data_IF_468346674059
#
_entry.id   IF_468346674059
#
_cell.length_a   1.000
_cell.length_b   1.000
_cell.length_c   1.000
_cell.angle_alpha   90.00
_cell.angle_beta   90.00
_cell.angle_gamma   90.00
#
_symmetry.space_group_name_H-M   'P 1'
#
loop_
_entity.id
_entity.type
_entity.pdbx_description
1 polymer ?
#
# COMPACT_ATOMS: atom_id res chain seq x y z
N UNK A 1 20.75 5.40 -12.32
CA UNK A 1 19.73 4.37 -12.22
C UNK A 1 18.87 4.08 -12.97
N UNK A 2 18.36 2.89 -13.35
CA UNK A 2 17.00 2.91 -14.47
C UNK A 2 15.70 2.09 -13.65
N UNK A 3 14.68 2.75 -13.35
CA UNK A 3 13.48 2.28 -12.83
C UNK A 3 12.53 2.02 -13.55
N UNK A 4 12.18 0.92 -13.08
CA UNK A 4 10.72 0.33 -13.67
C UNK A 4 9.66 0.24 -12.78
N UNK A 5 8.65 0.90 -12.76
CA UNK A 5 7.14 1.01 -11.99
C UNK A 5 5.97 0.62 -12.84
N UNK A 6 5.87 -0.99 -12.48
CA UNK A 6 4.41 -2.18 -12.91
C UNK A 6 3.58 -1.13 -12.27
N UNK A 7 2.89 -0.88 -12.81
CA UNK A 7 1.15 0.09 -12.28
C UNK A 7 1.31 1.75 -12.11
N UNK A 8 -0.10 2.29 -12.38
CA UNK A 8 0.73 3.10 -12.51
C UNK A 8 -0.60 4.06 -10.89
N UNK A 9 -0.78 3.24 -9.93
CA UNK A 9 -2.09 3.52 -8.85
C UNK A 9 -1.35 4.40 -8.08
N UNK A 10 -2.33 4.79 -7.08
CA UNK A 10 -1.90 6.50 -5.96
C UNK A 10 -0.86 6.20 -5.62
N UNK A 11 -0.04 4.99 -4.68
CA UNK A 11 1.51 5.37 -4.16
C UNK A 11 2.68 5.04 -5.35
N UNK A 12 2.01 4.29 -6.60
CA UNK A 12 3.26 4.02 -7.39
C UNK A 12 3.61 5.33 -8.14
N UNK A 13 2.64 5.75 -8.55
CA UNK A 13 3.03 7.89 -9.13
C UNK A 13 3.65 8.28 -8.30
N UNK A 14 2.97 8.40 -6.82
CA UNK A 14 3.75 9.19 -6.41
C UNK A 14 5.52 8.72 -6.08
N UNK A 15 5.36 7.45 -5.76
CA UNK A 15 6.95 7.26 -6.20
C UNK A 15 8.00 7.31 -7.20
N UNK A 16 7.35 7.17 -8.47
CA UNK A 16 7.88 7.63 -9.93
C UNK A 16 7.91 9.23 -9.60
N UNK A 17 7.22 9.88 -9.18
CA UNK A 17 7.20 11.31 -9.71
C UNK A 17 8.54 11.37 -8.37
N UNK A 18 8.98 11.17 -7.22
CA UNK A 18 9.73 11.30 -6.13
C UNK A 18 11.11 11.03 -6.68
N UNK A 19 11.47 9.60 -7.15
CA UNK A 19 12.38 9.07 -7.95
C UNK A 19 12.73 10.15 -9.34
N UNK A 20 12.02 10.49 -9.90
CA UNK A 20 12.10 11.22 -11.19
C UNK A 20 12.92 12.53 -10.70
N UNK A 21 12.52 13.14 -9.42
CA UNK A 21 13.22 14.29 -8.87
C UNK A 21 14.68 14.31 -7.79
N UNK A 22 14.31 12.97 -7.36
CA UNK A 22 15.63 12.83 -6.25
C UNK A 22 16.57 12.29 -7.08
N UNK A 23 16.70 11.11 -7.92
CA UNK A 23 17.70 10.58 -8.46
C UNK A 23 18.03 10.94 -9.85
N UNK A 24 19.08 10.68 -10.16
CA UNK A 24 20.31 10.74 -11.24
C UNK A 24 19.81 9.24 -11.97
N UNK A 25 18.91 9.39 -13.15
CA UNK A 25 18.31 8.17 -14.13
C UNK A 25 17.03 8.62 -14.90
N UNK A 26 16.20 6.88 -15.46
CA UNK A 26 15.13 7.21 -16.34
C UNK A 26 14.30 6.66 -15.53
N UNK A 27 12.84 6.82 -15.40
CA UNK A 27 12.03 5.96 -15.11
C UNK A 27 10.67 5.79 -16.16
N UNK A 28 11.09 4.32 -16.34
CA UNK A 28 9.72 4.06 -17.11
C UNK A 28 8.57 3.60 -16.27
N UNK A 29 6.93 4.25 -16.67
CA UNK A 29 6.06 3.54 -15.86
C UNK A 29 5.46 2.85 -17.28
N UNK A 30 4.91 1.47 -16.16
CA UNK A 30 3.58 0.72 -17.02
C UNK A 30 2.43 1.07 -16.96
N UNK A 31 1.07 1.30 -17.35
CA UNK A 31 0.03 1.16 -17.24
C UNK A 31 -0.73 0.21 -17.93
N UNK A 32 -2.56 0.30 -16.99
CA UNK A 32 -2.99 -0.74 -17.12
C UNK A 32 -3.94 -0.35 -18.82
N UNK A 33 -4.19 0.68 -19.31
CA UNK A 33 -4.31 1.25 -20.46
C UNK A 33 -3.69 1.82 -21.23
N UNK A 34 -3.80 1.79 -22.68
CA UNK A 34 -2.66 1.43 -23.45
C UNK A 34 -3.16 3.46 -23.97
N UNK A 35 -2.21 4.06 -24.48
CA UNK A 35 -2.46 5.60 -24.95
C UNK A 35 -1.01 5.65 -25.52
N UNK A 36 -0.63 7.17 -26.62
CA UNK A 36 0.55 7.51 -27.48
C UNK A 36 1.29 7.53 -26.40
N UNK A 37 2.61 6.94 -26.67
CA UNK A 37 3.75 6.99 -25.73
C UNK A 37 3.83 6.01 -24.12
N UNK A 38 2.45 5.45 -23.88
CA UNK A 38 2.20 4.56 -22.94
C UNK A 38 2.59 3.22 -22.85
N UNK A 39 3.80 2.55 -22.23
CA UNK A 39 3.46 1.02 -22.25
C UNK A 39 2.96 0.56 -21.45
N UNK A 40 2.52 -0.57 -21.78
CA UNK A 40 1.31 -1.29 -21.24
C UNK A 40 2.00 -2.84 -20.73
N UNK A 41 1.19 -3.87 -19.60
CA UNK A 41 1.99 -5.22 -19.67
C UNK A 41 1.74 -6.08 -21.19
N UNK A 42 1.06 -5.45 -21.97
CA UNK A 42 1.21 -6.32 -22.75
C UNK A 42 1.68 -5.71 -23.99
N UNK A 43 2.80 -4.55 -23.67
CA UNK A 43 4.07 -4.34 -24.97
C UNK A 43 5.14 -5.20 -24.81
N UNK A 44 5.39 -5.48 -26.29
CA UNK A 44 6.12 -6.28 -26.45
C UNK A 44 7.81 -5.92 -26.57
N UNK A 45 7.90 -4.60 -26.13
CA UNK A 45 9.23 -3.63 -25.65
C UNK A 45 9.56 -4.36 -24.11
N UNK A 46 8.38 -4.55 -23.21
CA UNK A 46 8.75 -4.51 -21.93
C UNK A 46 9.25 -5.52 -21.65
N UNK A 47 9.50 -6.45 -21.98
CA UNK A 47 10.68 -7.65 -21.55
C UNK A 47 12.30 -7.17 -21.36
N UNK A 48 12.33 -6.49 -22.65
CA UNK A 48 13.77 -5.78 -23.05
C UNK A 48 13.99 -4.48 -21.88
N UNK A 49 13.14 -3.99 -21.98
CA UNK A 49 13.13 -2.86 -20.63
C UNK A 49 13.51 -3.04 -19.09
N UNK A 50 12.49 -4.42 -18.73
CA UNK A 50 12.74 -5.40 -17.31
C UNK A 50 14.24 -5.54 -17.52
N UNK A 51 14.52 -6.25 -18.72
CA UNK A 51 16.22 -7.35 -18.70
C UNK A 51 17.36 -5.92 -18.20
N UNK A 52 16.93 -4.37 -18.75
CA UNK A 52 18.24 -3.51 -18.70
C UNK A 52 17.29 -2.86 -17.54
N UNK A 53 16.62 -3.11 -16.32
CA UNK A 53 16.30 -2.25 -15.22
C UNK A 53 17.19 -2.34 -13.67
N UNK A 54 17.98 -1.42 -13.17
CA UNK A 54 18.41 -1.72 -12.06
C UNK A 54 17.50 -1.70 -10.87
N UNK A 55 16.32 -0.75 -11.07
CA UNK A 55 15.09 -0.96 -9.90
C UNK A 55 13.84 -1.35 -10.44
N UNK A 56 12.88 -2.03 -10.10
CA UNK A 56 11.72 -2.42 -10.39
C UNK A 56 10.88 -2.41 -9.31
N UNK A 57 9.52 -1.78 -9.64
CA UNK A 57 8.48 -1.78 -8.28
C UNK A 57 7.52 -2.25 -9.25
N UNK A 58 6.98 -3.38 -8.49
CA UNK A 58 5.35 -4.04 -8.94
C UNK A 58 4.26 -3.18 -7.90
N UNK A 59 3.29 -2.57 -8.35
CA UNK A 59 1.95 -2.09 -7.39
C UNK A 59 0.91 -2.68 -8.22
N UNK A 60 0.58 -3.75 -9.31
CA UNK A 60 -0.12 -4.40 -9.85
C UNK A 60 -0.86 -5.47 -8.74
N UNK A 61 -1.96 -5.44 -8.03
CA UNK A 61 -2.67 -6.49 -7.43
C UNK A 61 -2.71 -7.81 -8.24
N UNK A 62 -3.11 -8.77 -7.57
CA UNK A 62 -3.45 -9.86 -8.42
C UNK A 62 -5.16 -9.37 -8.71
N UNK A 63 -5.37 -10.24 -9.94
CA UNK A 63 -6.60 -10.38 -10.81
C UNK A 63 -7.58 -11.06 -10.22
N UNK A 64 -9.45 -11.02 -10.23
CA UNK A 64 -10.41 -11.20 -9.72
C UNK A 64 -9.84 -12.99 -9.62
N UNK A 65 -9.48 -13.92 -10.66
CA UNK A 65 -8.95 -15.12 -10.51
C UNK A 65 -8.12 -15.74 -9.40
N UNK A 66 -7.68 -14.69 -8.98
CA UNK A 66 -6.56 -14.59 -8.16
C UNK A 66 -4.71 -14.67 -8.62
N UNK A 67 -4.91 -14.77 -10.11
CA UNK A 67 -3.64 -14.81 -10.94
C UNK A 67 -3.06 -13.45 -10.89
N UNK A 68 -1.24 -13.33 -10.52
CA UNK A 68 -0.69 -12.17 -10.85
C UNK A 68 -0.55 -11.68 -11.78
N UNK A 69 -1.03 -10.34 -12.75
CA UNK A 69 -0.78 -10.41 -14.22
C UNK A 69 0.75 -9.89 -14.47
N UNK A 70 1.52 -9.34 -13.85
CA UNK A 70 2.77 -8.71 -13.96
C UNK A 70 3.70 -10.35 -13.85
N UNK A 71 3.16 -11.36 -13.00
CA UNK A 71 4.37 -12.57 -13.27
C UNK A 71 3.91 -13.26 -13.70
N UNK A 72 2.77 -13.61 -14.43
CA UNK A 72 2.14 -14.11 -15.49
C UNK A 72 2.75 -13.43 -16.70
N UNK A 73 3.01 -12.61 -16.99
CA UNK A 73 3.65 -11.90 -18.50
C UNK A 73 5.25 -11.95 -18.44
N UNK A 74 5.91 -11.84 -17.10
CA UNK A 74 6.59 -10.94 -16.97
C UNK A 74 7.67 -11.34 -15.84
N UNK A 75 7.00 -12.53 -15.20
CA UNK A 75 7.95 -13.20 -14.14
C UNK A 75 9.46 -13.65 -14.45
N UNK A 76 9.67 -14.52 -15.57
CA UNK A 76 10.98 -14.90 -15.77
C UNK A 76 11.63 -13.83 -16.11
N UNK A 77 11.27 -12.49 -17.00
CA UNK A 77 12.21 -11.85 -17.06
C UNK A 77 12.55 -10.84 -15.79
N UNK A 78 11.81 -10.70 -14.84
CA UNK A 78 12.12 -10.02 -13.50
C UNK A 78 12.86 -11.04 -12.72
N UNK A 79 12.88 -12.32 -12.73
CA UNK A 79 13.73 -13.27 -12.22
C UNK A 79 15.16 -13.51 -12.58
N UNK A 80 15.40 -13.15 -14.02
CA UNK A 80 16.50 -13.29 -14.61
C UNK A 80 17.21 -11.69 -14.48
N UNK A 81 16.43 -10.73 -13.49
CA UNK A 81 17.28 -9.37 -14.32
C UNK A 81 18.51 -9.11 -13.53
N UNK A 82 18.76 -8.28 -13.64
CA UNK A 82 19.92 -8.00 -13.33
C UNK A 82 19.98 -6.73 -12.33
N UNK A 83 18.52 -6.70 -11.82
CA UNK A 83 18.03 -5.83 -10.79
C UNK A 83 19.07 -5.44 -9.49
N UNK A 84 19.55 -4.35 -9.07
CA UNK A 84 19.82 -4.63 -7.37
C UNK A 84 18.63 -4.20 -6.60
N UNK A 85 17.30 -3.61 -6.87
CA UNK A 85 16.71 -3.66 -6.16
C UNK A 85 14.88 -3.98 -6.94
N UNK A 86 14.00 -5.28 -6.21
CA UNK A 86 12.84 -5.42 -6.79
C UNK A 86 12.09 -5.38 -5.79
N UNK A 87 10.88 -3.92 -5.67
CA UNK A 87 9.74 -3.50 -4.93
C UNK A 87 8.22 -4.36 -5.57
N UNK A 88 7.74 -5.14 -4.27
CA UNK A 88 6.26 -5.70 -4.66
C UNK A 88 5.03 -4.86 -3.56
N UNK A 89 4.72 -3.98 -3.77
CA UNK A 89 3.13 -3.80 -2.86
C UNK A 89 2.63 -4.57 -2.66
N UNK A 90 2.82 -5.08 -1.42
CA UNK A 90 1.52 -6.08 -1.16
C UNK A 90 0.27 -5.35 -0.12
N UNK A 91 -0.16 -6.32 0.61
CA UNK A 91 -0.68 -5.67 1.63
C UNK A 91 -0.58 -7.00 2.99
N UNK A 92 -1.28 -6.35 3.72
CA UNK A 92 -1.03 -7.02 5.72
C UNK A 92 -2.14 -7.62 5.54
N UNK A 93 -3.38 -7.41 4.74
CA UNK A 93 -4.46 -9.04 3.95
C UNK A 93 -4.37 -9.91 4.07
N UNK A 94 -2.76 -10.83 4.00
CA UNK A 94 -2.12 -11.36 4.21
C UNK A 94 -2.49 -12.34 5.25
N UNK A 95 -2.02 -11.69 6.51
CA UNK A 95 -2.10 -12.05 7.61
C UNK A 95 -3.42 -12.55 8.41
N UNK A 96 -4.50 -12.63 7.34
CA UNK A 96 -5.72 -12.29 8.00
C UNK A 96 -6.27 -11.94 9.21
N UNK A 97 -7.91 -12.18 9.77
CA UNK A 97 -7.89 -12.12 10.99
C UNK A 97 -7.14 -12.65 12.26
N UNK A 98 -6.16 -12.08 12.69
CA UNK A 98 -5.64 -12.12 14.20
C UNK A 98 -6.52 -11.83 15.78
N UNK A 99 -7.53 -11.64 15.60
CA UNK A 99 -8.33 -11.04 16.80
C UNK A 99 -8.15 -9.41 17.42
N UNK A 100 -7.68 -9.15 16.78
CA UNK A 100 -6.90 -7.61 17.16
C UNK A 100 -5.46 -7.83 17.83
N UNK A 101 -4.78 -8.81 18.08
CA UNK A 101 -3.34 -9.13 18.16
C UNK A 101 -2.54 -8.40 17.29
N UNK A 102 -1.32 -8.11 17.25
CA UNK A 102 0.21 -7.54 17.17
C UNK A 102 0.28 -8.79 16.12
N UNK A 103 0.74 -8.38 14.54
CA UNK A 103 1.45 -9.26 13.91
C UNK A 103 2.17 -8.33 13.17
N UNK A 104 3.88 -9.23 12.61
CA UNK A 104 4.92 -8.79 12.30
C UNK A 104 5.22 -9.85 10.72
N UNK A 105 6.10 -9.53 10.49
CA UNK A 105 6.77 -10.18 9.40
C UNK A 105 6.57 -11.78 9.56
N UNK A 106 7.15 -12.01 10.62
CA UNK A 106 7.54 -13.30 11.09
C UNK A 106 5.53 -14.28 11.11
N UNK A 107 4.82 -13.31 11.21
CA UNK A 107 3.54 -13.93 11.64
C UNK A 107 3.27 -14.78 10.89
N UNK A 108 2.29 -15.91 11.21
CA UNK A 108 1.63 -16.75 10.30
C UNK A 108 0.34 -16.20 9.01
N UNK A 109 0.52 -16.44 7.53
CA UNK A 109 -0.35 -15.92 6.93
C UNK A 109 -1.48 -16.85 6.67
N UNK A 110 -2.62 -15.71 7.22
CA UNK A 110 -3.81 -17.10 7.23
C UNK A 110 -4.93 -15.62 6.12
N UNK A 111 -4.73 -15.02 5.63
CA UNK A 111 -5.39 -14.35 4.37
C UNK A 111 -6.59 -15.20 3.87
N UNK A 112 -7.85 -14.26 3.48
CA UNK A 112 -9.07 -14.82 3.00
C UNK A 112 -8.91 -14.74 1.02
N UNK A 113 -7.43 -13.84 1.00
CA UNK A 113 -7.46 -14.19 -0.32
C UNK A 113 -6.70 -14.66 -1.10
N UNK A 114 -6.95 -15.93 -1.09
CA UNK A 114 -5.71 -16.93 -1.94
C UNK A 114 -4.68 -16.03 -3.03
N UNK A 115 -5.12 -15.75 -3.69
CA UNK A 115 -4.40 -14.87 -4.95
C UNK A 115 -3.27 -13.96 -4.53
N UNK A 116 -3.61 -13.37 -2.97
CA UNK A 116 -3.01 -12.15 -2.76
C UNK A 116 -1.73 -12.66 -1.82
N UNK A 117 -1.99 -14.65 -1.50
CA UNK A 117 -1.42 -14.98 -0.43
C UNK A 117 -0.20 -15.54 -1.58
N UNK A 118 -0.65 -16.23 -2.46
CA UNK A 118 0.17 -16.85 -3.68
C UNK A 118 1.23 -15.50 -4.48
N UNK A 119 0.75 -14.13 -4.74
CA UNK A 119 1.73 -13.47 -5.22
C UNK A 119 2.74 -12.64 -3.90
N UNK A 120 2.40 -12.78 -2.21
CA UNK A 120 2.60 -12.37 -1.80
C UNK A 120 4.28 -13.27 -1.74
N UNK A 121 4.09 -14.46 -1.57
CA UNK A 121 4.44 -16.00 -1.64
C UNK A 121 5.67 -15.78 -2.95
N UNK A 122 5.26 -15.53 -4.38
CA UNK A 122 5.51 -16.01 -4.96
C UNK A 122 7.00 -14.53 -5.47
N UNK A 123 6.49 -13.71 -5.36
CA UNK A 123 7.05 -11.86 -4.92
C UNK A 123 8.53 -11.92 -4.41
N UNK A 124 8.11 -13.00 -3.08
CA UNK A 124 9.42 -13.23 -2.26
C UNK A 124 10.83 -14.20 -2.64
N UNK A 125 10.37 -15.34 -3.22
CA UNK A 125 11.22 -16.04 -3.82
C UNK A 125 11.88 -15.86 -5.81
N UNK A 126 11.27 -14.62 -5.97
CA UNK A 126 11.15 -14.21 -7.90
C UNK A 126 12.68 -13.78 -8.20
N UNK A 127 13.44 -12.92 -7.18
CA UNK A 127 14.65 -12.32 -7.68
C UNK A 127 15.62 -12.40 -5.96
N UNK A 128 16.91 -12.18 -6.15
CA UNK A 128 17.50 -12.23 -4.97
C UNK A 128 17.47 -10.68 -4.22
N UNK A 129 16.88 -9.92 -5.00
CA UNK A 129 17.08 -8.67 -4.73
C UNK A 129 15.32 -8.17 -4.39
N UNK A 130 14.84 -9.13 -3.95
CA UNK A 130 13.20 -8.40 -3.27
C UNK A 130 12.72 -8.34 -2.24
N UNK A 131 11.99 -7.42 -2.44
CA UNK A 131 11.22 -6.81 -1.47
C UNK A 131 9.70 -6.60 -1.11
N UNK A 132 9.30 -7.05 -0.13
CA UNK A 132 7.98 -7.16 -0.42
C UNK A 132 7.12 -6.32 1.11
N UNK A 133 6.84 -5.54 0.85
CA UNK A 133 6.35 -4.43 1.16
C UNK A 133 4.82 -4.36 1.70
N UNK A 134 4.16 -5.33 2.85
CA UNK A 134 2.91 -5.23 3.08
C UNK A 134 2.10 -3.92 4.03
N UNK A 135 1.45 -3.77 2.83
CA UNK A 135 0.48 -2.30 3.44
C UNK A 135 -0.79 -2.42 3.69
N UNK A 136 -1.00 -1.75 4.97
CA UNK A 136 -2.46 -1.67 5.86
C UNK A 136 -3.42 -0.70 4.73
N UNK A 137 -4.32 -0.12 5.84
CA UNK A 137 -5.24 0.54 4.90
C UNK A 137 -4.72 2.42 4.88
N UNK A 138 -4.34 2.34 2.99
CA UNK A 138 -3.31 3.77 2.85
C UNK A 138 -4.40 4.56 2.92
N UNK A 139 -4.23 5.81 3.17
CA UNK A 139 -4.32 7.20 3.44
C UNK A 139 -4.00 8.68 2.83
N UNK A 140 -4.42 9.48 2.42
CA UNK A 140 -3.67 10.49 2.23
C UNK A 140 -4.79 11.92 1.17
N UNK A 141 -3.47 12.34 0.77
CA UNK A 141 -4.58 13.71 0.32
C UNK A 141 -5.25 13.26 -1.02
N UNK A 142 -6.34 13.24 -1.78
CA UNK A 142 -7.77 13.14 -2.00
C UNK A 142 -8.00 11.52 -2.12
N UNK A 143 -7.83 10.67 -0.40
CA UNK A 143 -8.17 9.50 -0.35
C UNK A 143 -8.19 9.13 1.33
N UNK A 144 -8.45 10.14 1.60
CA UNK A 144 -8.14 9.98 2.90
C UNK A 144 -9.84 10.06 3.86
N UNK A 145 -10.02 10.28 5.22
CA UNK A 145 -11.62 10.30 6.07
C UNK A 145 -11.88 11.55 5.49
N UNK A 146 -11.35 13.03 5.22
CA UNK A 146 -11.99 13.97 5.11
C UNK A 146 -12.50 14.35 3.67
N UNK A 147 -11.86 13.53 3.05
CA UNK A 147 -12.22 13.11 1.65
C UNK A 147 -13.85 12.51 1.30
N UNK A 148 -13.14 11.54 2.02
CA UNK A 148 -14.98 10.71 2.27
C UNK A 148 -16.17 11.45 2.73
N UNK A 149 -16.03 12.01 3.59
CA UNK A 149 -17.31 12.92 4.35
C UNK A 149 -17.40 14.29 3.72
N UNK A 150 -16.47 14.85 2.95
CA UNK A 150 -16.92 15.55 1.51
C UNK A 150 -17.73 15.15 0.51
N UNK A 151 -17.89 13.90 0.04
CA UNK A 151 -18.50 13.20 -1.12
C UNK A 151 -19.80 12.73 -0.13
N UNK A 152 -19.75 12.76 0.71
CA UNK A 152 -21.30 12.23 1.23
C UNK A 152 -21.48 11.70 2.56
N UNK A 153 -22.21 11.16 3.42
CA UNK A 153 -22.94 10.69 4.47
C UNK A 153 -22.21 9.49 4.49
N UNK A 154 -21.06 8.93 5.81
CA UNK A 154 -20.30 8.05 6.21
C UNK A 154 -21.02 7.89 7.34
N UNK A 155 -21.35 6.36 7.57
CA UNK A 155 -21.26 5.96 8.83
C UNK A 155 -20.44 5.59 9.60
N UNK A 156 -20.22 5.88 10.75
CA UNK A 156 -19.20 5.53 12.00
C UNK A 156 -19.98 3.73 12.54
N UNK A 157 -18.77 2.65 12.37
CA UNK A 157 -19.49 1.86 12.32
C UNK A 157 -19.03 1.17 13.99
N UNK A 158 -19.89 1.06 14.95
CA UNK A 158 -20.18 0.68 16.48
C UNK A 158 -19.43 -0.52 16.66
N UNK A 159 -17.76 -0.62 16.76
CA UNK A 159 -17.57 -2.33 16.57
C UNK A 159 -16.18 -2.32 17.74
N UNK A 160 -16.60 -2.41 18.82
CA UNK A 160 -15.72 -2.58 20.17
C UNK A 160 -14.74 -3.24 20.30
N UNK A 161 -13.54 -2.94 20.72
CA UNK A 161 -12.24 -3.43 19.95
C UNK A 161 -11.67 -3.63 19.06
N UNK A 162 -12.26 -3.48 18.16
CA UNK A 162 -12.11 -3.45 16.52
C UNK A 162 -10.78 -2.06 16.12
N UNK A 163 -9.68 -2.58 15.51
CA UNK A 163 -8.70 -1.83 15.34
C UNK A 163 -8.38 -1.96 13.60
N UNK A 164 -8.20 -0.80 12.56
CA UNK A 164 -7.25 -1.11 11.29
C UNK A 164 -5.69 -0.20 11.68
N UNK A 165 -4.96 -1.04 11.19
CA UNK A 165 -3.66 -0.58 11.23
C UNK A 165 -3.45 0.30 9.60
N UNK A 166 -2.90 2.08 9.42
CA UNK A 166 -2.84 2.64 8.09
C UNK A 166 -1.57 2.88 8.40
N UNK A 167 -1.22 3.78 7.18
CA UNK A 167 -0.08 3.92 6.57
C UNK A 167 -0.52 5.69 5.76
N UNK A 168 0.41 6.53 5.96
CA UNK A 168 -0.09 7.47 4.98
C UNK A 168 0.93 7.09 3.71
N UNK A 169 0.07 8.13 2.28
CA UNK A 169 0.92 7.51 1.49
C UNK A 169 2.45 8.15 1.50
N UNK A 170 2.82 9.36 1.64
CA UNK A 170 3.90 9.80 1.71
C UNK A 170 5.27 9.22 2.78
N UNK A 171 4.49 8.09 3.76
CA UNK A 171 5.37 7.56 4.26
C UNK A 171 5.96 6.12 3.60
N UNK A 172 4.76 5.63 2.65
CA UNK A 172 4.92 4.65 2.05
C UNK A 172 6.09 4.65 1.02
N UNK A 173 5.56 5.87 0.41
CA UNK A 173 6.79 6.25 -0.67
C UNK A 173 8.37 6.89 -0.17
N UNK A 174 8.31 7.47 1.33
CA UNK A 174 9.30 7.32 2.12
C UNK A 174 10.62 6.07 2.76
N UNK A 175 9.27 5.23 2.93
CA UNK A 175 9.85 4.09 3.09
C UNK A 175 10.73 3.41 1.79
N UNK A 176 9.95 3.33 1.05
CA UNK A 176 10.49 2.58 -0.32
C UNK A 176 11.58 3.63 -0.84
N UNK A 177 11.52 4.47 -0.71
CA UNK A 177 13.17 5.53 -1.38
C UNK A 177 13.95 5.25 -0.24
N UNK A 178 13.82 4.86 1.00
CA UNK A 178 14.96 4.71 2.68
C UNK A 178 15.13 3.08 1.81
N UNK A 179 14.86 2.49 1.21
CA UNK A 179 15.15 1.01 0.97
C UNK A 179 15.60 0.49 -0.41
N UNK A 180 15.85 1.79 -1.27
CA UNK A 180 16.28 1.50 -2.19
C UNK A 180 18.41 1.66 -2.01
N UNK A 181 18.25 2.26 -0.81
CA UNK A 181 20.02 2.12 -0.26
C UNK A 181 20.12 1.44 0.89
N UNK A 182 19.06 1.47 2.26
CA UNK A 182 19.04 0.77 3.19
C UNK A 182 18.40 -0.64 3.12
N UNK A 183 18.69 -1.79 4.34
CA UNK A 183 17.76 -3.09 3.78
C UNK A 183 18.24 -3.76 3.24
N UNK A 184 18.14 -5.38 3.46
CA UNK A 184 17.94 -6.22 2.51
C UNK A 184 16.77 -6.46 1.87
N UNK A 185 17.17 -7.46 0.95
CA UNK A 185 15.72 -8.48 0.69
C UNK A 185 14.92 -9.09 1.63
N UNK A 186 13.65 -8.96 1.40
CA UNK A 186 12.85 -9.91 2.33
C UNK A 186 11.50 -9.00 2.46
N UNK A 187 10.81 -9.15 3.59
CA UNK A 187 9.40 -8.44 3.50
C UNK A 187 9.49 -7.25 5.03
N UNK A 188 8.97 -6.52 4.63
CA UNK A 188 8.47 -5.53 5.48
C UNK A 188 6.95 -4.85 5.51
N UNK A 189 6.68 -4.62 6.88
CA UNK A 189 5.44 -4.00 7.23
C UNK A 189 5.54 -2.71 7.29
N UNK A 190 4.78 -2.01 6.49
CA UNK A 190 5.11 -0.51 6.03
C UNK A 190 3.38 0.19 7.12
N UNK A 191 3.95 0.27 8.13
CA UNK A 191 2.52 0.90 9.13
C UNK A 191 3.07 2.24 9.78
N UNK A 192 1.64 2.75 10.33
CA UNK A 192 2.22 3.89 10.91
C UNK A 192 2.29 2.93 12.98
N UNK A 193 2.26 4.36 13.79
CA UNK A 193 2.42 3.22 15.02
C UNK A 193 1.22 3.35 15.89
N UNK A 194 -0.26 3.90 15.04
CA UNK A 194 -1.77 4.07 16.21
C UNK A 194 -2.51 3.07 15.08
N UNK A 195 -2.88 1.68 15.22
CA UNK A 195 -3.50 1.06 15.14
C UNK A 195 -5.03 1.43 15.75
N UNK A 196 -6.16 2.27 15.03
CA UNK A 196 -7.11 2.77 15.65
C UNK A 196 -8.27 2.23 15.31
N UNK A 197 -9.72 2.61 15.89
CA UNK A 197 -11.15 2.36 15.39
C UNK A 197 -11.03 3.29 14.16
N UNK A 198 -11.98 2.68 12.95
CA UNK A 198 -12.60 3.69 11.96
C UNK A 198 -13.53 4.50 12.40
N UNK A 199 -14.33 4.20 13.44
CA UNK A 199 -15.16 5.28 13.95
C UNK A 199 -14.59 6.69 14.82
N UNK A 200 -13.47 6.26 15.40
CA UNK A 200 -12.55 7.12 16.09
C UNK A 200 -11.54 8.39 14.50
N UNK A 201 -10.87 7.93 13.78
CA UNK A 201 -10.77 8.61 12.71
C UNK A 201 -11.64 9.07 11.97
N UNK A 202 -12.94 8.61 11.60
CA UNK A 202 -14.10 9.53 11.24
C UNK A 202 -14.42 10.77 12.38
N UNK A 203 -14.89 10.33 13.16
CA UNK A 203 -15.06 11.44 14.42
C UNK A 203 -13.45 12.73 14.09
N UNK A 204 -12.68 12.26 14.19
CA UNK A 204 -11.26 13.19 13.87
C UNK A 204 -11.66 13.86 12.82
N UNK A 205 -12.30 13.51 11.45
CA UNK A 205 -12.21 14.26 10.42
C UNK A 205 -13.45 14.90 10.35
N UNK A 206 -14.36 14.95 11.17
CA UNK A 206 -15.52 15.46 11.01
C UNK A 206 -15.01 16.83 11.71
N UNK A 207 -14.31 16.12 13.00
CA UNK A 207 -13.88 17.47 14.12
C UNK A 207 -13.44 18.75 12.72
N UNK A 208 -12.37 18.17 12.01
CA UNK A 208 -11.31 19.03 11.37
C UNK A 208 -11.96 20.09 10.35
N UNK A 209 -13.38 18.85 9.74
CA UNK A 209 -14.08 19.62 8.96
C UNK A 209 -14.95 20.89 9.20
N UNK A 210 -14.99 21.03 10.59
CA UNK A 210 -16.29 21.60 11.68
C UNK A 210 -17.63 21.29 11.26
N UNK A 211 -17.59 19.94 10.95
CA UNK A 211 -18.99 19.42 10.79
C UNK A 211 -19.90 18.36 11.52
N UNK A 212 -21.07 18.21 11.60
CA UNK A 212 -21.43 17.35 12.79
C UNK A 212 -21.09 16.09 12.65
N UNK A 213 -20.38 15.15 13.52
CA UNK A 213 -20.69 13.94 14.11
C UNK A 213 -21.37 12.97 13.54
N UNK A 214 -20.86 11.83 12.46
CA UNK A 214 -21.77 11.11 11.73
C UNK A 214 -22.47 10.00 12.84
N UNK A 215 -23.91 9.62 12.68
CA UNK A 215 -24.07 8.80 13.77
C UNK A 215 -23.17 7.25 13.92
N UNK A 216 -23.33 6.99 15.02
CA UNK A 216 -22.74 5.97 15.33
C UNK A 216 -23.84 4.61 15.19
N UNK A 217 -23.31 3.64 14.33
CA UNK A 217 -24.27 2.79 13.88
C UNK A 217 -23.37 0.88 13.55
N UNK A 218 -24.79 0.22 14.45
CA UNK A 218 -23.69 -1.42 14.43
C UNK A 218 -23.62 -1.77 13.11
N UNK A 219 -22.66 -2.53 13.15
CA UNK A 219 -22.17 -3.25 11.48
C UNK A 219 -23.42 -3.78 10.99
N UNK A 220 -24.45 -4.24 11.63
CA UNK A 220 -25.33 -5.06 11.15
C UNK A 220 -26.18 -3.88 10.04
N UNK A 221 -26.53 -2.59 10.91
CA UNK A 221 -27.52 -1.82 9.82
C UNK A 221 -26.69 -0.71 9.23
N UNK A 222 -25.36 -1.18 9.43
CA UNK A 222 -24.83 -0.18 8.26
C UNK A 222 -24.89 -0.51 6.39
N UNK A 223 -25.12 0.47 6.02
CA UNK A 223 -25.29 -0.29 4.25
C UNK A 223 -24.16 0.03 3.44
N UNK A 224 -23.40 -1.16 4.21
CA UNK A 224 -21.65 -1.27 3.97
C UNK A 224 -21.90 -2.14 2.16
N UNK A 225 -21.22 -2.03 1.29
CA UNK A 225 -20.62 -2.99 0.17
C UNK A 225 -20.11 -4.27 0.90
N UNK A 226 -20.32 -5.27 -0.40
CA UNK A 226 -19.73 -6.53 0.29
C UNK A 226 -18.26 -6.23 0.45
N UNK A 227 -17.40 -5.23 0.22
CA UNK A 227 -16.20 -4.89 0.04
C UNK A 227 -15.63 -4.28 1.40
N UNK A 228 -16.88 -3.48 1.68
CA UNK A 228 -17.10 -2.80 2.97
C UNK A 228 -17.19 -3.36 4.21
N UNK A 229 -17.89 -4.47 4.34
CA UNK A 229 -17.93 -5.33 5.62
C UNK A 229 -17.08 -6.24 5.71
N UNK A 230 -16.76 -7.23 4.20
CA UNK A 230 -15.04 -7.73 4.50
C UNK A 230 -14.27 -7.11 4.94
N UNK A 231 -13.84 -5.95 4.73
CA UNK A 231 -13.12 -4.98 5.67
C UNK A 231 -12.99 -5.01 7.55
N UNK A 232 -14.02 -5.16 7.79
CA UNK A 232 -14.60 -5.01 8.91
C UNK A 232 -14.03 -6.65 9.81
N UNK A 233 -14.38 -7.93 8.83
CA UNK A 233 -14.32 -9.05 9.39
C UNK A 233 -12.88 -9.64 9.55
N UNK A 234 -12.02 -8.54 9.68
CA UNK A 234 -10.32 -8.99 9.91
C UNK A 234 -10.16 -8.11 11.10
N UNK A 235 -9.76 -8.38 11.98
CA UNK A 235 -8.86 -6.81 13.13
C UNK A 235 -7.55 -7.62 13.23
N UNK A 236 -6.68 -6.45 13.34
CA UNK A 236 -5.00 -6.91 13.39
C UNK A 236 -4.19 -5.54 13.86
N UNK A 237 -3.46 -5.78 14.96
CA UNK A 237 -2.31 -4.74 14.06
C UNK A 237 -1.30 -4.78 13.95
N UNK A 238 -0.84 -3.83 13.25
CA UNK A 238 0.47 -4.29 12.39
C UNK A 238 1.55 -3.60 12.91
N UNK A 239 2.59 -4.30 13.18
CA UNK A 239 4.19 -3.79 13.70
C UNK A 239 5.04 -3.19 12.54
N UNK A 240 5.51 -2.19 12.78
CA UNK A 240 6.19 -1.78 11.74
C UNK A 240 8.20 -1.65 12.20
N UNK A 241 8.31 -1.86 13.29
CA UNK A 241 9.49 -1.63 13.54
C UNK A 241 10.68 -2.42 13.35
N UNK A 242 10.83 -3.43 11.68
CA UNK A 242 11.59 -3.84 10.66
C UNK A 242 11.81 -2.82 10.19
N UNK A 243 10.52 -1.87 9.33
CA UNK A 243 10.98 -1.27 8.88
C UNK A 243 11.87 -0.03 9.05
N UNK A 244 11.69 0.36 10.40
CA UNK A 244 12.44 1.80 11.54
C UNK A 244 13.68 1.16 11.57
N UNK A 245 13.95 -0.34 12.15
CA UNK A 245 15.33 -0.83 12.44
C UNK A 245 16.06 -0.24 11.27
N UNK A 246 15.60 -1.40 9.97
CA UNK A 246 16.35 -1.98 8.73
C UNK A 246 16.44 -0.81 7.54
N UNK A 247 15.52 -0.15 7.85
CA UNK A 247 15.42 0.88 6.55
C UNK A 247 15.73 1.96 7.05
N UNK A 248 15.79 2.47 8.05
CA UNK A 248 16.15 3.67 9.19
C UNK A 248 15.26 4.50 8.69
N UNK A 249 13.90 4.23 8.16
CA UNK A 249 13.05 5.00 8.49
C UNK A 249 11.87 5.33 8.93
N UNK A 250 11.94 7.14 9.87
CA UNK A 250 11.12 7.69 10.37
C UNK A 250 10.14 8.15 9.95
N UNK A 251 8.79 7.56 10.37
CA UNK A 251 7.49 8.31 10.31
C UNK A 251 7.19 9.73 10.22
N UNK A 252 6.87 10.11 8.96
CA UNK A 252 6.19 11.69 8.90
C UNK A 252 5.42 11.97 10.07
N UNK A 253 4.23 10.99 9.21
CA UNK A 253 3.16 10.99 10.23
C UNK A 253 2.92 9.46 10.96
N UNK A 254 3.04 9.72 12.66
CA UNK A 254 3.13 8.77 12.99
C UNK A 254 1.74 8.03 13.47
N UNK A 255 1.30 8.82 13.76
CA UNK A 255 -0.30 8.60 14.03
C UNK A 255 -1.44 9.36 12.61
N UNK A 256 -2.86 8.56 12.47
CA UNK A 256 -3.86 9.52 11.97
C UNK A 256 -3.89 10.77 12.04
N UNK A 257 -3.48 11.42 12.82
CA UNK A 257 -4.03 12.52 13.40
C UNK A 257 -3.58 13.40 12.37
N UNK A 258 -2.30 12.96 12.65
CA UNK A 258 -0.88 14.14 12.03
C UNK A 258 -1.21 13.70 10.73
N UNK A 259 -1.30 12.77 10.24
CA UNK A 259 -1.83 12.40 8.68
C UNK A 259 -2.84 13.31 8.04
N UNK A 260 -4.26 13.10 8.93
CA UNK A 260 -5.22 13.96 8.22
C UNK A 260 -4.84 15.39 8.29
N UNK A 261 -4.31 16.22 9.84
CA UNK A 261 -4.02 17.49 9.71
C UNK A 261 -3.02 17.97 8.45
N UNK A 262 -2.01 17.21 7.66
CA UNK A 262 -1.53 17.11 6.81
C UNK A 262 -2.33 17.30 5.68
N UNK A 263 -3.22 16.26 5.28
CA UNK A 263 -4.39 16.15 4.52
C UNK A 263 -5.26 17.27 4.18
N UNK A 264 -5.45 18.03 5.45
CA UNK A 264 -6.58 19.37 5.43
C UNK A 264 -5.15 20.29 4.77
N UNK A 265 -4.55 20.48 4.99
CA UNK A 265 -3.69 21.54 4.22
C UNK A 265 -3.51 21.40 2.92
N UNK A 266 -3.49 20.72 2.47
CA UNK A 266 -3.38 20.19 1.19
C UNK A 266 -5.06 20.26 0.57
N UNK A 267 -6.08 20.51 0.77
CA UNK A 267 -7.23 20.87 0.76
C UNK A 267 -7.38 21.84 0.54
N UNK A 268 -6.82 23.01 1.07
CA UNK A 268 -7.21 24.23 1.80
C UNK A 268 -6.10 24.94 0.55
N UNK A 269 -5.69 24.45 -0.41
CA UNK A 269 -4.78 25.14 -1.37
C UNK A 269 -5.07 24.71 -2.47
#
# INVERSE_FOLDING_TARGET
>A
MHLVVLGSGYTATRFAARVSTGFVGSVTTVRSRAAPGVMTLADPALAGVIASATHILSSVPPAADGTDPVLVAHGAAIADAPAQWVGYLSSTGVYGDAGGAWVDEASVLRGRRSGRLAADEAWQGLNPQSRVFRLPGIYGPGRSALDRLKQGPVARIDLPGHVFSRIHVDDIVGALLASLTNGGPGIYNIADDEPAPGEAVTAFAAQLLGIALPPLQSLEFAQLSPMGRAFYAECRRVANGKMTRDLGYQLRYADYRSGLLACLREIDR
#
